data_IF_887682448515
#
_entry.id   IF_887682448515
#
_cell.length_a   1.000
_cell.length_b   1.000
_cell.length_c   1.000
_cell.angle_alpha   90.00
_cell.angle_beta   90.00
_cell.angle_gamma   90.00
#
_symmetry.space_group_name_H-M   'P 1'
#
loop_
_entity.id
_entity.type
_entity.pdbx_description
1 polymer ?
#
# COMPACT_ATOMS: atom_id res chain seq x y z
N UNK A 1 6.86 -5.36 -37.74
CA UNK A 1 7.26 -6.76 -37.09
C UNK A 1 7.13 -6.79 -35.52
N UNK A 2 6.96 -5.49 -35.06
CA UNK A 2 7.16 -5.44 -33.31
C UNK A 2 5.88 -4.37 -32.54
N UNK A 3 4.64 -5.54 -33.08
CA UNK A 3 3.57 -4.88 -32.58
C UNK A 3 2.42 -6.62 -32.20
N UNK A 4 3.52 -7.48 -31.35
CA UNK A 4 2.82 -9.02 -31.19
C UNK A 4 2.61 -8.77 -29.34
N UNK A 5 3.17 -7.77 -28.37
CA UNK A 5 2.94 -8.16 -26.82
C UNK A 5 1.83 -7.33 -26.50
N UNK A 6 0.61 -7.80 -26.92
CA UNK A 6 -0.49 -7.56 -26.34
C UNK A 6 -0.65 -7.43 -25.08
N UNK A 7 -1.64 -6.53 -24.34
CA UNK A 7 -1.38 -6.41 -22.97
C UNK A 7 -2.23 -7.43 -22.06
N UNK A 8 -2.90 -7.78 -22.98
CA UNK A 8 -3.50 -9.64 -22.28
C UNK A 8 -2.62 -10.34 -21.95
N UNK A 9 -1.80 -10.25 -22.97
CA UNK A 9 -0.31 -11.88 -22.57
C UNK A 9 0.35 -11.03 -21.24
N UNK A 10 0.63 -10.06 -21.19
CA UNK A 10 1.51 -9.39 -19.90
C UNK A 10 0.78 -9.81 -19.09
N UNK A 11 -0.59 -9.67 -18.46
CA UNK A 11 -1.51 -9.96 -17.65
C UNK A 11 -1.55 -11.41 -17.23
N UNK A 12 -1.36 -12.21 -18.41
CA UNK A 12 -1.62 -13.93 -18.22
C UNK A 12 -0.28 -14.26 -17.97
N UNK A 13 0.64 -13.75 -18.28
CA UNK A 13 2.13 -13.82 -17.56
C UNK A 13 2.30 -13.20 -16.54
N UNK A 14 1.83 -12.23 -16.06
CA UNK A 14 1.95 -11.27 -14.61
C UNK A 14 1.20 -12.32 -13.53
N UNK A 15 0.07 -13.40 -13.80
CA UNK A 15 -0.64 -14.15 -13.22
C UNK A 15 0.33 -15.06 -12.70
N UNK A 16 0.87 -15.64 -13.50
CA UNK A 16 1.59 -17.35 -13.50
C UNK A 16 2.66 -16.49 -12.36
N UNK A 17 3.14 -15.60 -12.63
CA UNK A 17 4.80 -15.36 -12.19
C UNK A 17 4.14 -15.09 -10.58
N UNK A 18 3.41 -14.04 -10.21
CA UNK A 18 2.54 -14.19 -8.81
C UNK A 18 2.30 -15.21 -8.16
N UNK A 19 1.33 -16.09 -9.23
CA UNK A 19 1.06 -17.65 -8.28
C UNK A 19 2.41 -18.94 -8.30
N UNK A 20 3.58 -18.52 -8.62
CA UNK A 20 5.02 -19.47 -8.84
C UNK A 20 5.52 -18.67 -7.33
N UNK A 21 5.59 -17.16 -7.28
CA UNK A 21 6.35 -16.36 -6.39
C UNK A 21 5.63 -15.97 -5.30
N UNK A 22 4.44 -16.10 -5.20
CA UNK A 22 3.35 -15.77 -4.26
C UNK A 22 3.33 -13.94 -3.89
N UNK A 23 1.82 -13.72 -3.58
CA UNK A 23 1.71 -12.37 -3.49
C UNK A 23 2.47 -11.48 -2.20
N UNK A 24 3.37 -12.13 -1.32
CA UNK A 24 3.73 -11.94 0.19
C UNK A 24 5.40 -11.60 -0.69
N UNK A 25 6.09 -12.47 -1.00
CA UNK A 25 7.14 -11.98 -1.64
C UNK A 25 7.30 -10.71 -2.73
N UNK A 26 6.42 -10.72 -3.54
CA UNK A 26 6.38 -9.32 -4.32
C UNK A 26 5.71 -8.22 -3.81
N UNK A 27 4.81 -8.29 -2.57
CA UNK A 27 4.82 -7.45 -1.69
C UNK A 27 5.99 -6.69 -1.04
N UNK A 28 6.86 -7.42 -0.74
CA UNK A 28 7.98 -7.12 -0.03
C UNK A 28 8.77 -6.31 -0.46
N UNK A 29 9.30 -7.27 -1.77
CA UNK A 29 10.45 -6.51 -2.89
C UNK A 29 9.54 -5.40 -3.55
N UNK A 30 7.83 -5.34 -3.99
CA UNK A 30 7.43 -4.67 -4.86
C UNK A 30 7.12 -3.09 -3.58
N UNK A 31 7.52 -3.39 -2.98
CA UNK A 31 7.17 -2.34 -1.74
C UNK A 31 8.70 -1.45 -1.71
N UNK A 32 9.88 -1.84 -1.60
CA UNK A 32 11.39 -1.74 -1.71
C UNK A 32 11.33 -0.72 -2.93
N UNK A 33 11.33 -1.52 -3.84
CA UNK A 33 11.21 -0.98 -5.24
C UNK A 33 9.80 0.16 -5.66
N UNK A 34 8.83 -0.27 -5.49
CA UNK A 34 8.18 0.84 -5.79
C UNK A 34 8.28 2.14 -4.89
N UNK A 35 8.75 2.56 -3.52
CA UNK A 35 9.47 3.57 -2.74
C UNK A 35 10.55 4.16 -3.26
N UNK A 36 11.61 3.09 -3.86
CA UNK A 36 12.35 3.46 -5.20
C UNK A 36 11.92 4.91 -6.40
N UNK A 37 10.64 3.83 -7.25
CA UNK A 37 10.20 4.71 -8.16
C UNK A 37 9.41 5.42 -8.00
N UNK A 38 8.65 5.64 -6.93
CA UNK A 38 8.22 6.68 -6.42
C UNK A 38 8.43 7.92 -6.36
N UNK A 39 10.34 7.57 -5.44
CA UNK A 39 11.13 8.77 -4.98
C UNK A 39 11.47 9.54 -6.43
N UNK A 40 11.67 8.87 -7.23
CA UNK A 40 12.52 9.10 -8.20
C UNK A 40 11.34 9.74 -9.32
N UNK A 41 9.99 9.25 -9.76
CA UNK A 41 8.71 9.62 -10.47
C UNK A 41 8.57 11.21 -9.74
N UNK A 42 8.53 10.77 -8.44
CA UNK A 42 8.31 12.94 -7.54
C UNK A 42 9.23 13.69 -7.64
N UNK A 43 10.35 13.36 -8.09
CA UNK A 43 12.00 14.17 -8.39
C UNK A 43 11.55 14.45 -9.45
N UNK A 44 11.37 13.79 -10.57
CA UNK A 44 11.01 13.61 -12.01
C UNK A 44 10.15 15.18 -12.47
N UNK A 45 9.34 15.10 -11.88
CA UNK A 45 8.22 15.82 -11.50
C UNK A 45 8.13 16.72 -11.17
N UNK A 46 9.03 17.30 -10.07
CA UNK A 46 9.20 18.15 -9.32
C UNK A 46 10.36 19.15 -10.05
N UNK A 47 10.91 18.26 -11.08
CA UNK A 47 11.84 19.33 -11.50
C UNK A 47 11.02 19.81 -13.27
N UNK A 48 9.91 18.96 -13.30
CA UNK A 48 9.18 19.39 -14.39
C UNK A 48 8.23 20.56 -14.14
N UNK A 49 7.05 20.37 -12.87
CA UNK A 49 6.59 21.35 -11.99
C UNK A 49 6.96 22.54 -11.57
N UNK A 50 8.66 22.72 -11.63
CA UNK A 50 9.18 24.07 -11.02
C UNK A 50 9.08 24.93 -12.32
N UNK A 51 8.27 24.64 -13.65
CA UNK A 51 7.84 25.48 -14.52
C UNK A 51 6.52 25.75 -14.78
N UNK A 52 5.57 25.39 -13.94
CA UNK A 52 4.34 25.19 -13.23
C UNK A 52 4.08 25.58 -12.30
N UNK A 53 3.78 26.55 -11.39
CA UNK A 53 3.35 26.71 -9.88
C UNK A 53 1.90 26.10 -9.73
N UNK A 54 2.14 25.40 -8.60
CA UNK A 54 1.37 25.36 -7.47
C UNK A 54 -0.11 23.74 -7.61
N UNK A 55 0.70 22.56 -7.09
CA UNK A 55 -0.72 21.81 -6.80
C UNK A 55 0.04 20.78 -6.00
N UNK A 56 0.00 20.60 -4.34
CA UNK A 56 -0.96 20.15 -3.10
C UNK A 56 -0.08 18.64 -3.18
N UNK A 57 0.11 19.30 -1.96
CA UNK A 57 0.09 17.90 -0.40
C UNK A 57 -0.19 16.52 -1.06
N UNK A 58 0.80 15.65 -0.63
CA UNK A 58 0.71 14.30 -0.05
C UNK A 58 1.22 14.24 0.97
N UNK A 59 1.00 14.51 1.96
CA UNK A 59 1.52 14.30 3.81
C UNK A 59 0.14 12.77 3.94
N UNK A 60 0.59 11.58 4.21
CA UNK A 60 0.00 10.70 4.51
C UNK A 60 0.39 10.21 5.91
N UNK A 61 -0.03 10.48 6.90
CA UNK A 61 -0.28 9.81 8.28
C UNK A 61 0.79 9.73 9.68
N UNK A 62 1.49 11.05 10.04
CA UNK A 62 0.87 10.44 11.53
C UNK A 62 1.00 9.08 12.19
N UNK A 63 1.89 8.34 12.65
CA UNK A 63 1.36 7.56 13.91
C UNK A 63 0.40 6.45 14.48
N UNK A 64 0.77 5.78 13.94
CA UNK A 64 0.52 4.23 14.87
C UNK A 64 1.89 3.34 14.97
N UNK A 65 2.56 3.36 16.12
CA UNK A 65 3.06 2.45 16.91
C UNK A 65 2.41 1.32 17.31
N UNK A 66 2.65 0.06 17.16
CA UNK A 66 1.85 -1.06 17.15
C UNK A 66 2.65 -1.94 18.05
N UNK A 67 2.23 -0.99 19.27
CA UNK A 67 2.59 -2.14 20.42
C UNK A 67 1.87 -2.93 20.35
N UNK A 68 2.49 -4.30 20.48
CA UNK A 68 1.87 -5.71 20.95
C UNK A 68 1.49 -5.73 22.16
N UNK A 69 0.82 -6.63 22.58
CA UNK A 69 -0.50 -7.08 23.73
C UNK A 69 -1.95 -6.16 23.45
N UNK A 70 -3.04 -6.78 22.85
CA UNK A 70 -3.83 -7.77 23.67
C UNK A 70 -4.37 -8.45 22.77
N UNK A 71 -4.70 -9.81 23.72
CA UNK A 71 -4.98 -11.21 23.83
C UNK A 71 -6.56 -11.13 23.62
N UNK A 72 -7.10 -11.93 22.53
CA UNK A 72 -8.17 -12.03 22.36
C UNK A 72 -8.80 -12.78 23.84
N UNK A 73 -9.64 -12.31 24.31
CA UNK A 73 -10.67 -12.61 25.36
C UNK A 73 -12.11 -12.40 25.07
N UNK A 74 -12.77 -13.30 24.12
CA UNK A 74 -14.35 -13.41 24.10
C UNK A 74 -15.11 -13.63 25.73
N UNK A 75 -15.70 -12.84 26.41
CA UNK A 75 -16.07 -12.81 27.57
C UNK A 75 -17.42 -12.48 27.06
N UNK A 76 -18.46 -13.19 26.98
CA UNK A 76 -20.30 -13.04 27.21
C UNK A 76 -20.39 -12.84 28.86
N UNK A 77 -20.24 -11.65 29.57
CA UNK A 77 -21.11 -11.27 30.85
C UNK A 77 -21.98 -10.05 31.03
N UNK A 78 -23.10 -10.07 30.31
CA UNK A 78 -24.40 -9.79 31.13
C UNK A 78 -24.45 -8.50 32.08
N UNK A 79 -25.66 -8.02 31.40
CA UNK A 79 -26.32 -7.58 32.42
C UNK A 79 -26.25 -6.13 33.26
N UNK A 80 -26.56 -5.15 33.39
CA UNK A 80 -27.32 -4.30 34.14
C UNK A 80 -26.22 -3.45 35.32
N UNK A 81 -26.28 -2.22 35.36
CA UNK A 81 -26.37 -1.48 36.34
C UNK A 81 -26.90 -0.05 36.10
N UNK A 82 -28.05 0.32 36.52
CA UNK A 82 -29.22 1.59 36.16
C UNK A 82 -28.98 2.37 38.01
N UNK A 83 -28.80 3.67 37.34
CA UNK A 83 -29.41 4.46 38.87
C UNK A 83 -28.32 5.44 39.36
N UNK A 84 -27.51 6.05 39.09
CA UNK A 84 -26.09 6.94 40.48
C UNK A 84 -27.30 7.78 40.55
N UNK A 85 -27.33 8.15 41.61
CA UNK A 85 -27.69 9.37 42.47
C UNK A 85 -27.07 10.72 41.91
#
# INVERSE_FOLDING_TARGET
MLGGISIWQLLIVLAIVIMIFGTKKLRSLGGDLGGAVKGFKKAMNDDEAKNDADSKDSDPLKTLPKDDDTVQDADFSKTKDKENR
#
